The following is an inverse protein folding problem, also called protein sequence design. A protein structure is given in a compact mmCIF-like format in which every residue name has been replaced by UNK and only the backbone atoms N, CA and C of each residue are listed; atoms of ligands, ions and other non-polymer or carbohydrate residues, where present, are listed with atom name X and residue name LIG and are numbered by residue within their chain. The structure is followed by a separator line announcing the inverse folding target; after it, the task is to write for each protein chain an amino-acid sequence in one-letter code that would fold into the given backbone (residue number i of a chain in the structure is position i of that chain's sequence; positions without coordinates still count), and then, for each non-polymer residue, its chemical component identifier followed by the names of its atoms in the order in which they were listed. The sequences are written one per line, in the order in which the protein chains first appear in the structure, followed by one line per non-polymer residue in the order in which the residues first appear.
data_IF_665163623954
#
_entry.id   IF_665163623954
#
_cell.length_a   1.000
_cell.length_b   1.000
_cell.length_c   1.000
_cell.angle_alpha   90.00
_cell.angle_beta   90.00
_cell.angle_gamma   90.00
#
_symmetry.space_group_name_H-M   'P 1'
#
loop_
_entity.id
_entity.type
_entity.pdbx_description
1 polymer ?
#
# COMPACT_ATOMS: atom_id res chain seq x y z
N UNK A 1 -3.31 -1.97 25.52
CA UNK A 1 -2.86 -0.67 25.35
C UNK A 1 -4.23 0.25 26.31
N UNK A 2 -3.26 1.45 26.71
CA UNK A 2 -3.93 2.33 28.06
C UNK A 2 -4.97 2.75 27.23
N UNK A 3 -5.31 2.60 25.98
CA UNK A 3 -6.85 3.09 25.66
C UNK A 3 -7.54 2.66 25.93
N UNK A 4 -7.66 0.95 25.86
CA UNK A 4 -8.41 -0.03 26.19
C UNK A 4 -8.77 -0.05 27.35
N UNK A 5 -7.92 -0.12 28.27
CA UNK A 5 -7.89 -0.17 29.73
C UNK A 5 -8.35 0.93 30.44
N UNK A 6 -8.69 2.52 29.60
CA UNK A 6 -9.14 3.56 30.71
C UNK A 6 -10.40 3.45 30.15
N UNK A 7 -10.71 3.13 28.76
CA UNK A 7 -12.26 3.22 27.81
C UNK A 7 -12.55 1.94 27.36
N UNK A 8 -12.96 0.82 28.38
CA UNK A 8 -13.16 -0.19 27.90
C UNK A 8 -14.40 -0.49 26.68
N UNK A 9 -15.80 0.71 27.19
CA UNK A 9 -16.52 0.62 26.28
C UNK A 9 -16.44 1.20 25.27
N UNK A 10 -15.53 2.20 24.45
CA UNK A 10 -15.39 3.08 23.30
C UNK A 10 -14.65 1.83 22.44
N UNK A 11 -15.81 1.54 21.19
CA UNK A 11 -15.14 1.21 20.04
C UNK A 11 -13.83 1.34 19.71
N UNK A 12 -12.91 0.34 19.20
CA UNK A 12 -11.99 0.29 18.66
C UNK A 12 -11.52 0.07 17.09
N UNK A 13 -11.12 1.34 16.10
CA UNK A 13 -11.22 0.33 15.15
C UNK A 13 -9.41 0.63 14.51
N UNK A 14 -8.96 -0.37 14.06
CA UNK A 14 -7.40 -0.73 13.87
C UNK A 14 -7.08 -0.79 12.12
N UNK A 15 -6.65 0.56 11.40
CA UNK A 15 -6.82 0.39 9.88
C UNK A 15 -5.18 -0.35 9.41
N UNK A 16 -4.74 -0.76 8.30
CA UNK A 16 -4.05 -1.05 7.55
C UNK A 16 -4.01 -1.43 6.21
N UNK A 17 -2.86 -1.28 5.19
CA UNK A 17 -3.15 -1.52 3.72
C UNK A 17 -2.56 -2.67 3.61
N UNK A 18 -1.13 -2.96 4.69
CA UNK A 18 -0.44 -4.15 4.26
C UNK A 18 0.17 -4.97 5.83
N UNK A 19 -1.04 -5.63 6.12
CA UNK A 19 -0.45 -6.33 7.26
C UNK A 19 -0.26 -8.15 6.88
N UNK A 20 0.42 -8.47 6.74
CA UNK A 20 0.68 -10.29 7.15
C UNK A 20 -0.28 -11.02 8.02
N UNK A 21 -0.52 -11.59 8.08
CA UNK A 21 -0.77 -12.44 9.34
C UNK A 21 -0.12 -12.07 10.80
N UNK A 22 1.05 -12.40 10.46
CA UNK A 22 1.69 -12.05 11.93
C UNK A 22 1.53 -10.73 12.44
N UNK A 23 1.98 -9.94 12.03
CA UNK A 23 1.72 -8.18 12.13
C UNK A 23 0.35 -8.20 12.87
N UNK A 24 -0.49 -8.52 12.04
CA UNK A 24 -1.87 -8.71 12.32
C UNK A 24 -2.03 -9.06 13.90
N UNK A 25 -2.12 -10.12 13.99
CA UNK A 25 -1.66 -10.90 15.24
C UNK A 25 -0.79 -9.81 16.66
N UNK A 26 -0.03 -9.84 16.10
CA UNK A 26 0.95 -8.21 17.16
C UNK A 26 0.32 -7.15 17.07
N UNK A 27 -1.10 -6.33 16.12
CA UNK A 27 -1.60 -5.31 16.21
C UNK A 27 -2.82 -5.67 17.25
N UNK A 28 -3.95 -6.95 16.67
CA UNK A 28 -4.52 -7.31 18.18
C UNK A 28 -4.23 -7.58 19.41
N UNK A 29 -2.65 -8.74 20.07
CA UNK A 29 -2.45 -8.32 21.18
C UNK A 29 -1.62 -7.33 21.48
N UNK A 30 -1.11 -5.96 21.08
CA UNK A 30 -0.39 -5.10 21.84
C UNK A 30 -2.02 -4.05 21.68
N UNK A 31 -2.62 -3.67 20.71
CA UNK A 31 -3.92 -2.83 21.02
C UNK A 31 -4.90 -3.98 22.18
N UNK A 32 -5.02 -4.96 22.47
CA UNK A 32 -5.82 -5.77 23.52
C UNK A 32 -7.07 -5.86 22.54
N UNK A 33 -7.21 -6.43 21.42
CA UNK A 33 -8.32 -6.39 20.92
C UNK A 33 -9.05 -7.57 20.88
N UNK A 34 -10.20 -7.42 22.13
CA UNK A 34 -11.46 -8.67 22.16
C UNK A 34 -12.35 -8.99 21.56
N UNK A 35 -11.79 -10.53 20.42
CA UNK A 35 -12.32 -10.67 19.19
C UNK A 35 -12.58 -9.66 17.88
N UNK A 36 -11.89 -9.15 17.92
CA UNK A 36 -12.24 -7.74 16.16
C UNK A 36 -13.22 -8.30 15.09
N UNK A 37 -13.84 -7.80 14.32
CA UNK A 37 -14.05 -8.12 13.12
C UNK A 37 -12.97 -7.79 12.84
N UNK A 38 -12.89 -9.10 11.70
CA UNK A 38 -12.07 -9.20 10.73
C UNK A 38 -12.19 -8.78 9.04
N UNK A 39 -11.85 -7.30 8.57
CA UNK A 39 -12.25 -6.97 7.35
C UNK A 39 -10.74 -7.29 6.34
N UNK A 40 -11.14 -7.55 5.09
CA UNK A 40 -9.79 -7.89 4.23
C UNK A 40 -10.42 -7.67 2.97
N UNK A 41 -9.82 -6.91 2.64
CA UNK A 41 -10.14 -6.55 0.88
C UNK A 41 -8.83 -7.41 0.07
N UNK A 42 -9.25 -7.64 -1.14
CA UNK A 42 -8.47 -7.97 -2.30
C UNK A 42 -7.48 -6.52 -2.87
N UNK A 43 -6.02 -7.33 -2.61
CA UNK A 43 -4.83 -6.29 -2.95
C UNK A 43 -5.15 -6.18 -4.33
N UNK A 44 -5.78 -6.63 -5.22
CA UNK A 44 -5.86 -6.48 -6.67
C UNK A 44 -6.56 -4.91 -7.19
N UNK A 45 -5.50 -4.71 -8.53
CA UNK A 45 -5.74 -3.12 -8.48
C UNK A 45 -6.07 -3.44 -10.45
N UNK A 46 -7.25 -4.13 -10.73
CA UNK A 46 -7.85 -4.57 -12.21
C UNK A 46 -7.68 -3.33 -13.30
N UNK A 47 -7.47 -2.02 -12.71
CA UNK A 47 -7.19 -0.84 -13.36
C UNK A 47 -5.45 -0.70 -13.66
N UNK A 48 -4.79 -1.43 -13.50
CA UNK A 48 -3.05 -0.92 -12.98
C UNK A 48 -3.23 -2.06 -14.73
N UNK A 49 -1.90 -1.22 -15.45
CA UNK A 49 -1.35 -2.30 -16.49
C UNK A 49 0.47 -2.82 -15.78
N UNK A 50 0.37 -3.54 -15.74
CA UNK A 50 2.37 -3.90 -15.35
C UNK A 50 2.68 -4.56 -16.78
N UNK A 51 3.80 -3.65 -16.92
CA UNK A 51 4.61 -3.98 -17.48
C UNK A 51 6.47 -3.91 -17.20
N UNK A 52 7.42 -5.05 -17.85
CA UNK A 52 8.49 -4.60 -17.62
C UNK A 52 9.43 -4.81 -18.91
N UNK A 53 9.93 -3.66 -18.66
CA UNK A 53 10.91 -3.51 -19.70
C UNK A 53 12.73 -3.76 -19.93
N UNK A 54 13.42 -3.96 -20.50
CA UNK A 54 14.48 -4.30 -20.38
C UNK A 54 15.34 -3.32 -20.35
N UNK A 55 16.23 -2.91 -19.59
CA UNK A 55 16.83 -1.36 -19.51
C UNK A 55 18.00 -1.54 -20.54
N UNK A 56 17.80 -0.45 -21.16
CA UNK A 56 19.03 -0.18 -21.81
C UNK A 56 19.78 0.85 -21.89
N UNK A 57 21.06 1.48 -22.81
CA UNK A 57 21.89 2.38 -22.17
C UNK A 57 20.93 3.99 -22.26
N UNK A 58 20.20 3.64 -23.45
CA UNK A 58 18.99 5.33 -23.69
C UNK A 58 17.79 5.39 -23.15
N UNK A 59 18.04 4.30 -22.14
CA UNK A 59 16.63 4.45 -21.35
C UNK A 59 15.95 5.25 -20.86
N UNK A 60 16.58 6.34 -20.43
CA UNK A 60 16.40 7.83 -20.21
C UNK A 60 15.79 8.95 -21.38
N UNK A 61 15.95 8.47 -22.50
CA UNK A 61 14.98 8.56 -23.86
C UNK A 61 14.07 8.51 -23.93
N UNK A 62 13.92 6.76 -23.74
CA UNK A 62 12.83 5.87 -24.25
C UNK A 62 11.77 6.86 -23.46
N UNK A 63 11.70 6.67 -21.71
CA UNK A 63 11.51 7.17 -21.15
C UNK A 63 10.51 8.56 -21.29
N UNK A 64 11.44 9.78 -21.69
CA UNK A 64 11.09 10.91 -21.98
C UNK A 64 10.42 10.94 -23.22
N UNK A 65 10.43 9.95 -23.84
CA UNK A 65 9.72 9.80 -25.54
C UNK A 65 7.98 9.35 -24.49
N UNK A 66 8.17 8.36 -24.22
CA UNK A 66 7.10 8.14 -23.79
C UNK A 66 5.99 8.82 -22.53
N UNK A 67 6.51 9.61 -22.10
CA UNK A 67 6.15 10.54 -21.21
C UNK A 67 5.36 11.73 -22.62
N UNK A 68 6.03 12.39 -23.36
CA UNK A 68 5.65 13.10 -24.27
C UNK A 68 4.75 12.82 -25.07
N UNK A 69 4.93 11.19 -25.58
CA UNK A 69 3.78 10.69 -26.67
C UNK A 69 2.73 10.23 -25.62
N UNK A 70 2.41 8.81 -25.28
CA UNK A 70 2.00 8.09 -24.74
C UNK A 70 0.90 8.30 -23.78
N UNK A 71 1.97 9.95 -22.58
CA UNK A 71 1.28 10.11 -21.16
C UNK A 71 1.80 12.01 -21.52
N UNK A 72 1.63 12.32 -23.02
CA UNK A 72 1.43 14.03 -22.50
C UNK A 72 -0.05 14.35 -22.00
N UNK A 73 0.09 15.04 -20.84
CA UNK A 73 -0.28 16.33 -20.28
C UNK A 73 -0.80 15.48 -19.12
N UNK A 74 -0.42 14.17 -18.75
CA UNK A 74 -0.73 13.21 -17.44
C UNK A 74 0.40 13.40 -16.73
N UNK A 75 -0.05 12.91 -15.13
CA UNK A 75 1.16 13.16 -13.99
C UNK A 75 1.35 11.54 -13.97
N UNK A 76 2.54 11.58 -12.98
CA UNK A 76 3.46 9.79 -12.81
C UNK A 76 4.43 10.67 -12.22
N UNK A 77 4.51 8.93 -11.59
CA UNK A 77 6.01 9.25 -10.62
C UNK A 77 6.84 8.34 -10.88
N UNK A 78 8.42 8.53 -11.12
CA UNK A 78 9.58 8.26 -11.46
C UNK A 78 10.30 7.80 -9.88
N UNK A 79 10.63 6.63 -9.81
CA UNK A 79 11.29 6.18 -8.41
C UNK A 79 12.41 5.59 -9.19
N UNK A 80 13.61 6.19 -8.34
CA UNK A 80 15.02 6.13 -8.43
C UNK A 80 15.75 5.58 -7.60
N UNK A 81 16.75 4.44 -7.53
CA UNK A 81 17.85 4.28 -6.82
C UNK A 81 18.69 5.12 -6.78
N UNK A 82 19.14 5.49 -5.67
CA UNK A 82 20.82 6.11 -5.18
C UNK A 82 21.77 5.28 -5.04
#
# INVERSE_FOLDING_TARGET
SFFKQEYPDIPMIALTATASEQVRMDIIHNLQLNNPVFLKQSFNRTNLFYQVLKKEKNSIFQMCDMIRTKFKNQTGIIYCHS
#
